data_IF_146524952146
#
_entry.id   IF_146524952146
#
_cell.length_a   1.000
_cell.length_b   1.000
_cell.length_c   1.000
_cell.angle_alpha   90.00
_cell.angle_beta   90.00
_cell.angle_gamma   90.00
#
_symmetry.space_group_name_H-M   'P 1'
#
loop_
_entity.id
_entity.type
_entity.pdbx_description
1 polymer ?
#
# COMPACT_ATOMS: atom_id res chain seq x y z
N UNK A 1 11.24 -25.68 -16.21
CA UNK A 1 10.80 -24.99 -16.45
C UNK A 1 9.72 -24.59 -15.75
N UNK A 2 9.15 -23.90 -14.68
CA UNK A 2 8.15 -23.64 -13.60
C UNK A 2 6.84 -23.47 -14.55
N UNK A 3 5.57 -24.26 -14.47
CA UNK A 3 4.66 -23.81 -14.74
C UNK A 3 3.62 -23.97 -14.20
N UNK A 4 2.80 -22.41 -14.60
CA UNK A 4 1.63 -21.81 -13.64
C UNK A 4 0.62 -22.24 -13.96
N UNK A 5 -0.51 -22.78 -13.36
CA UNK A 5 -1.77 -22.61 -13.69
C UNK A 5 -2.34 -21.42 -12.96
N UNK A 6 -2.54 -20.63 -14.55
CA UNK A 6 -3.67 -19.26 -14.21
C UNK A 6 -4.34 -19.69 -13.42
N UNK A 7 -5.63 -20.37 -13.43
CA UNK A 7 -6.68 -20.94 -13.16
C UNK A 7 -7.17 -21.17 -11.44
N UNK A 8 -5.63 -22.28 -11.43
CA UNK A 8 -5.57 -22.65 -10.23
C UNK A 8 -5.34 -21.31 -8.94
N UNK A 9 -4.47 -20.43 -9.51
CA UNK A 9 -4.12 -19.40 -8.66
C UNK A 9 -4.46 -18.08 -8.50
N UNK A 10 -5.99 -18.45 -9.74
CA UNK A 10 -7.10 -17.33 -9.81
C UNK A 10 -7.83 -17.87 -8.62
N UNK A 11 -7.92 -19.09 -8.55
CA UNK A 11 -8.80 -20.22 -7.30
C UNK A 11 -8.86 -19.65 -5.72
N UNK A 12 -7.09 -20.06 -5.89
CA UNK A 12 -6.43 -19.78 -4.53
C UNK A 12 -6.60 -18.47 -4.08
N UNK A 13 -6.76 -17.14 -5.05
CA UNK A 13 -5.97 -15.47 -4.38
C UNK A 13 -7.91 -15.37 -4.43
N UNK A 14 -8.79 -16.15 -5.42
CA UNK A 14 -10.20 -15.60 -5.08
C UNK A 14 -10.43 -13.94 -6.11
N UNK A 15 -11.39 -13.82 -6.64
CA UNK A 15 -12.12 -12.85 -7.63
C UNK A 15 -11.81 -11.73 -7.52
N UNK A 16 -12.23 -10.77 -5.89
CA UNK A 16 -12.07 -10.13 -5.28
C UNK A 16 -10.50 -9.60 -5.76
N UNK A 17 -9.25 -10.38 -4.98
CA UNK A 17 -8.49 -9.86 -4.78
C UNK A 17 -7.70 -10.16 -5.78
N UNK A 18 -7.84 -10.92 -6.84
CA UNK A 18 -7.44 -10.92 -8.41
C UNK A 18 -7.73 -9.71 -8.76
N UNK A 19 -9.09 -9.10 -9.04
CA UNK A 19 -9.48 -7.50 -9.44
C UNK A 19 -8.33 -6.88 -9.32
N UNK A 20 -8.05 -6.49 -7.77
CA UNK A 20 -7.40 -5.38 -7.35
C UNK A 20 -5.67 -5.73 -7.74
N UNK A 21 -5.41 -6.28 -8.47
CA UNK A 21 -3.88 -7.10 -9.38
C UNK A 21 -3.13 -5.71 -9.89
N UNK A 22 -4.04 -5.24 -10.30
CA UNK A 22 -3.24 -4.08 -10.97
C UNK A 22 -3.07 -2.90 -10.60
N UNK A 23 -3.84 -2.32 -9.17
CA UNK A 23 -3.91 -1.38 -8.09
C UNK A 23 -2.78 -2.29 -7.47
N UNK A 24 -2.86 -3.21 -6.55
CA UNK A 24 -1.27 -3.54 -6.26
C UNK A 24 -0.08 -3.23 -6.70
N UNK A 25 -0.21 -3.89 -8.11
CA UNK A 25 1.22 -3.87 -8.76
C UNK A 25 1.50 -2.40 -8.93
N UNK A 26 0.67 -1.19 -9.69
CA UNK A 26 1.21 0.23 -9.09
C UNK A 26 1.43 0.29 -7.90
N UNK A 27 0.83 0.30 -6.79
CA UNK A 27 1.38 0.83 -5.52
C UNK A 27 2.28 0.24 -4.54
N UNK A 28 2.75 -0.89 -5.36
CA UNK A 28 4.32 -1.19 -4.95
C UNK A 28 5.21 -1.53 -5.56
N UNK A 29 5.03 -0.86 -6.92
CA UNK A 29 6.43 -0.43 -7.48
C UNK A 29 6.17 -1.67 -9.33
N UNK A 30 5.74 -0.77 -10.17
CA UNK A 30 6.10 -1.73 -11.23
C UNK A 30 7.20 -0.83 -11.88
N UNK A 31 6.93 -1.69 -13.39
CA UNK A 31 8.22 -1.07 -14.63
C UNK A 31 8.65 0.50 -14.83
N UNK A 32 7.36 0.93 -14.49
CA UNK A 32 6.76 2.31 -14.55
C UNK A 32 6.52 3.31 -13.02
N UNK A 33 6.37 2.59 -11.98
CA UNK A 33 6.29 3.07 -10.90
C UNK A 33 7.78 2.91 -10.07
N UNK A 34 8.20 3.68 -9.24
CA UNK A 34 9.24 3.47 -8.13
C UNK A 34 8.22 2.61 -6.85
N UNK A 35 8.34 1.61 -6.47
CA UNK A 35 7.73 1.36 -5.53
C UNK A 35 8.30 2.23 -3.74
N UNK A 36 7.07 1.82 -3.07
CA UNK A 36 7.70 3.01 -1.63
C UNK A 36 8.45 2.05 -1.23
N UNK A 37 10.02 2.81 -0.05
CA UNK A 37 10.61 2.35 0.37
C UNK A 37 10.39 1.53 1.13
N UNK A 38 11.15 0.05 1.66
CA UNK A 38 10.53 -1.10 2.25
C UNK A 38 9.16 -1.63 2.32
N UNK A 39 8.42 -1.30 1.19
CA UNK A 39 7.24 -2.03 1.20
C UNK A 39 7.41 -2.43 -0.55
N UNK A 40 7.46 -3.97 -0.38
CA UNK A 40 8.04 -4.69 -1.25
C UNK A 40 6.31 -5.50 -1.67
N UNK A 41 5.92 -5.67 -3.55
CA UNK A 41 4.72 -6.42 -3.69
C UNK A 41 4.38 -7.48 -2.73
N UNK A 42 5.06 -8.73 -2.14
CA UNK A 42 4.65 -9.31 -1.64
C UNK A 42 4.26 -9.34 -0.30
N UNK A 43 4.92 -8.28 0.46
CA UNK A 43 4.11 -7.26 1.71
C UNK A 43 2.78 -6.54 1.41
N UNK A 44 2.82 -5.94 0.41
CA UNK A 44 1.62 -5.06 0.13
C UNK A 44 0.28 -6.31 -0.36
N UNK A 45 0.73 -7.41 -0.93
CA UNK A 45 -0.28 -8.55 -1.59
C UNK A 45 -0.97 -8.56 -0.46
N UNK A 46 -0.15 -9.63 0.75
CA UNK A 46 -0.51 -9.84 2.54
C UNK A 46 -1.30 -8.54 3.11
N UNK A 47 -1.12 -7.19 2.63
CA UNK A 47 -1.71 -6.30 3.23
C UNK A 47 -3.00 -6.08 3.17
N UNK A 48 -3.08 -6.48 1.45
CA UNK A 48 -4.42 -6.39 0.89
C UNK A 48 -5.07 -7.62 0.92
N UNK A 49 -5.18 -8.82 1.04
CA UNK A 49 -5.28 -10.35 1.74
C UNK A 49 -5.88 -10.13 2.88
N UNK A 50 -4.83 -9.49 3.84
CA UNK A 50 -5.25 -9.40 5.08
C UNK A 50 -6.82 -8.11 5.81
N UNK A 51 -7.21 -7.58 4.47
CA UNK A 51 -7.62 -6.19 5.57
C UNK A 51 -8.76 -6.33 4.04
N UNK A 52 -9.86 -6.32 4.35
CA UNK A 52 -11.50 -5.95 3.66
C UNK A 52 -10.99 -4.23 3.61
N UNK A 53 -10.82 -3.45 4.53
CA UNK A 53 -11.10 -2.08 4.14
C UNK A 53 -10.36 -1.35 3.38
N UNK A 54 -8.84 -1.84 2.95
CA UNK A 54 -7.62 -1.99 2.20
C UNK A 54 -8.21 -2.30 0.52
N UNK A 55 -9.12 -3.37 0.55
CA UNK A 55 -9.64 -3.72 -0.52
C UNK A 55 -10.89 -2.88 -1.02
N UNK A 56 -11.66 -2.46 -0.14
CA UNK A 56 -12.62 -1.57 -0.78
C UNK A 56 -12.36 -0.01 -0.99
N UNK A 57 -11.51 0.43 -0.32
CA UNK A 57 -10.88 1.83 -0.28
C UNK A 57 -9.94 1.79 -2.09
N UNK A 58 -9.47 0.46 -2.11
CA UNK A 58 -8.65 0.24 -4.06
C UNK A 58 -10.15 0.13 -4.58
N UNK A 59 -10.68 -0.63 -4.42
CA UNK A 59 -12.16 -0.71 -5.20
C UNK A 59 -12.50 0.48 -5.54
N UNK A 60 -12.92 1.41 -4.65
CA UNK A 60 -13.42 3.17 -4.91
C UNK A 60 -12.66 3.66 -5.50
N UNK A 61 -11.12 3.51 -6.01
CA UNK A 61 -9.87 4.08 -6.62
C UNK A 61 -10.79 3.89 -8.09
N UNK A 62 -10.50 2.35 -8.29
CA UNK A 62 -10.57 1.52 -9.41
C UNK A 62 -12.22 1.90 -10.07
N UNK A 63 -13.16 2.10 -9.78
CA UNK A 63 -14.87 2.27 -10.02
C UNK A 63 -15.05 3.43 -10.48
N UNK A 64 -14.33 4.62 -10.78
CA UNK A 64 -14.37 6.13 -11.23
C UNK A 64 -14.71 6.17 -9.61
N UNK A 65 -13.74 7.53 -8.99
CA UNK A 65 -14.17 8.49 -8.01
C UNK A 65 -13.98 9.68 -8.60
N UNK A 66 -14.17 10.47 -7.48
CA UNK A 66 -13.50 11.71 -7.84
C UNK A 66 -12.53 12.15 -7.08
N UNK A 67 -11.98 13.14 -7.44
CA UNK A 67 -10.11 13.31 -7.18
C UNK A 67 -10.10 13.41 -5.89
N UNK A 68 -10.79 14.12 -5.30
CA UNK A 68 -10.99 13.81 -3.38
C UNK A 68 -11.24 12.77 -2.83
N UNK A 69 -11.75 11.53 -3.59
CA UNK A 69 -12.15 10.53 -3.14
C UNK A 69 -10.80 9.99 -3.47
N UNK A 70 -10.13 9.52 -4.45
CA UNK A 70 -8.71 8.91 -4.75
C UNK A 70 -7.66 9.31 -4.21
N UNK A 71 -7.60 10.43 -3.48
CA UNK A 71 -6.94 11.47 -2.99
C UNK A 71 -6.75 10.67 -1.44
N UNK A 72 -8.01 11.03 -1.14
CA UNK A 72 -8.38 10.19 0.58
C UNK A 72 -7.89 8.53 0.49
N UNK A 73 -8.28 8.21 -0.15
CA UNK A 73 -8.73 6.59 -0.18
C UNK A 73 -6.96 6.09 -0.47
N UNK A 74 -6.22 6.78 -1.46
CA UNK A 74 -5.22 6.73 -1.68
C UNK A 74 -3.91 6.95 -0.26
N UNK A 75 -4.16 7.88 0.61
CA UNK A 75 -3.23 8.41 1.66
C UNK A 75 -3.84 7.13 2.57
N UNK A 76 -4.41 6.57 2.79
CA UNK A 76 -5.13 5.59 3.76
C UNK A 76 -4.62 4.37 3.89
N UNK A 77 -4.52 4.02 2.18
CA UNK A 77 -3.82 2.68 1.82
C UNK A 77 -2.50 2.99 1.89
N UNK A 78 -2.13 4.04 1.62
CA UNK A 78 -0.30 4.28 1.86
C UNK A 78 0.05 4.52 3.37
N UNK A 79 -0.69 4.72 3.83
CA UNK A 79 -0.94 5.25 5.82
C UNK A 79 -1.04 3.09 6.37
N UNK A 80 -1.96 2.53 5.65
CA UNK A 80 -2.07 1.24 5.98
C UNK A 80 -0.36 0.88 5.64
N UNK A 81 -0.44 0.46 4.38
CA UNK A 81 1.09 -0.14 4.18
C UNK A 81 2.26 0.40 4.43
N UNK A 82 2.45 1.36 5.25
CA UNK A 82 3.06 1.78 6.76
C UNK A 82 3.30 1.48 7.76
N UNK A 83 2.32 0.61 8.12
CA UNK A 83 2.01 -0.18 9.47
C UNK A 83 1.02 0.46 10.71
N UNK A 84 0.46 1.17 9.41
CA UNK A 84 -0.82 2.17 10.11
C UNK A 84 -1.78 1.57 10.87
N UNK A 85 -2.90 1.68 11.26
CA UNK A 85 -3.89 1.11 12.05
C UNK A 85 -4.82 2.44 12.08
N UNK A 86 -6.24 2.48 10.84
CA UNK A 86 -7.23 3.53 10.56
C UNK A 86 -7.31 4.57 11.35
N UNK A 87 -7.67 6.07 10.34
CA UNK A 87 -7.55 7.13 11.03
C UNK A 87 -7.03 8.10 11.59
N UNK A 88 -5.30 7.83 11.54
CA UNK A 88 -4.30 9.31 11.72
C UNK A 88 -4.40 10.19 10.98
N UNK A 89 -4.91 9.56 9.61
CA UNK A 89 -4.19 10.70 8.54
C UNK A 89 -3.01 9.97 8.09
N UNK A 90 -2.50 10.55 7.20
CA UNK A 90 -0.78 10.48 6.31
C UNK A 90 0.24 11.14 7.21
N UNK A 91 -0.65 12.35 7.39
CA UNK A 91 0.63 13.60 8.17
C UNK A 91 0.85 13.40 9.29
N UNK A 92 -0.11 12.79 10.55
CA UNK A 92 0.56 12.12 11.75
C UNK A 92 1.12 11.16 12.46
N UNK A 93 0.82 9.96 11.02
CA UNK A 93 1.74 8.91 10.51
C UNK A 93 3.66 9.50 10.15
N UNK A 94 3.48 10.54 9.28
CA UNK A 94 4.87 10.71 9.42
C UNK A 94 5.61 11.68 10.36
N UNK A 95 4.75 12.39 10.89
CA UNK A 95 5.09 13.04 12.28
C UNK A 95 5.88 12.10 13.08
N UNK A 96 4.98 11.32 13.66
CA UNK A 96 5.09 10.42 14.55
C UNK A 96 6.61 9.23 14.40
N UNK A 97 6.32 8.98 12.59
CA UNK A 97 7.53 8.13 12.46
C UNK A 97 8.75 9.32 12.01
N UNK A 98 8.89 10.43 11.92
CA UNK A 98 10.16 11.26 12.22
C UNK A 98 10.17 11.52 13.81
N UNK A 99 9.93 11.60 14.16
CA UNK A 99 9.99 12.47 15.70
C UNK A 99 10.53 10.59 16.85
N UNK A 100 9.80 9.52 16.18
CA UNK A 100 10.74 7.72 16.91
C UNK A 100 12.11 8.16 16.18
N UNK A 101 12.09 8.28 14.59
CA UNK A 101 13.84 8.21 14.11
C UNK A 101 14.58 9.65 15.00
N UNK A 102 14.30 10.04 15.31
CA UNK A 102 15.11 11.34 16.02
C UNK A 102 15.63 11.16 17.01
N UNK A 103 14.36 10.31 17.91
CA UNK A 103 14.90 10.08 19.36
C UNK A 103 15.74 9.10 19.81
N UNK A 104 15.59 7.98 18.58
CA UNK A 104 16.19 6.61 18.83
C UNK A 104 17.69 6.66 17.46
N UNK A 105 17.79 7.32 16.41
CA UNK A 105 18.96 7.85 16.07
C UNK A 105 20.02 8.55 16.30
N UNK A 106 21.42 8.10 15.93
CA UNK A 106 22.88 9.10 16.20
C UNK A 106 22.71 10.18 14.63
N UNK A 107 22.10 9.64 13.84
CA UNK A 107 22.43 10.11 12.43
C UNK A 107 20.82 11.18 12.27
N UNK A 108 21.12 11.78 11.28
CA UNK A 108 20.13 12.47 10.17
C UNK A 108 19.15 11.44 9.71
N UNK A 109 18.02 11.94 9.82
CA UNK A 109 17.03 11.16 9.53
C UNK A 109 16.88 11.23 7.77
N UNK A 110 16.81 10.00 6.95
CA UNK A 110 16.68 9.75 5.98
C UNK A 110 15.34 9.91 5.32
N UNK A 111 15.07 10.44 4.16
CA UNK A 111 13.36 11.01 4.33
C UNK A 111 12.74 9.75 3.66
N UNK A 112 13.36 9.60 2.68
CA UNK A 112 12.84 8.10 2.32
C UNK A 112 12.29 6.68 2.89
N UNK A 113 12.79 6.80 4.00
CA UNK A 113 12.19 5.97 5.18
C UNK A 113 11.11 6.33 5.92
N UNK A 114 10.35 7.60 5.30
CA UNK A 114 9.36 8.12 5.71
C UNK A 114 8.22 7.87 4.78
N UNK A 115 6.89 7.12 5.23
CA UNK A 115 5.48 7.66 4.12
C UNK A 115 5.97 8.63 3.21
N UNK A 116 5.70 8.34 2.05
CA UNK A 116 5.97 9.48 0.74
C UNK A 116 4.71 10.26 0.72
N UNK A 117 5.45 11.31 0.17
CA UNK A 117 4.57 12.67 0.33
C UNK A 117 3.31 12.90 -0.51
#
# INVERSE_FOLDING_TARGET
MRIWNIQKTKQDMGEQLCSLLPFIHAISGCDTTFRMFGIGMGAAYKKFKSSVYIQDLAQRIMTYSSKENVVQAGEEIVACLNGYVENEGLDLLRYRKFASKVVTGNMYVQVQTLPPI
#
